data_IF_520850215080
#
_entry.id   IF_520850215080
#
_cell.length_a   1.000
_cell.length_b   1.000
_cell.length_c   1.000
_cell.angle_alpha   90.00
_cell.angle_beta   90.00
_cell.angle_gamma   90.00
#
_symmetry.space_group_name_H-M   'P 1'
#
loop_
_entity.id
_entity.type
_entity.pdbx_description
1 polymer ?
#
# COMPACT_ATOMS: atom_id res chain seq x y z
N UNK A 1 7.17 -7.25 11.25
CA UNK A 1 7.02 -8.10 10.05
C UNK A 1 8.26 -9.08 9.83
N UNK A 2 7.44 -9.91 9.43
CA UNK A 2 8.67 -11.29 8.52
C UNK A 2 8.75 -10.54 6.47
N UNK A 3 9.74 -11.04 6.44
CA UNK A 3 10.15 -10.71 4.94
C UNK A 3 8.96 -11.23 3.58
N UNK A 4 8.59 -12.57 4.68
CA UNK A 4 7.62 -12.95 3.56
C UNK A 4 6.66 -13.06 3.74
N UNK A 5 5.93 -12.10 4.63
CA UNK A 5 4.53 -11.35 4.96
C UNK A 5 4.92 -10.26 3.96
N UNK A 6 5.51 -9.75 3.86
CA UNK A 6 6.03 -8.30 2.78
C UNK A 6 5.50 -8.37 1.56
N UNK A 7 6.31 -9.17 1.16
CA UNK A 7 5.97 -9.92 -0.19
C UNK A 7 4.61 -10.33 -0.57
N UNK A 8 4.25 -11.18 0.45
CA UNK A 8 2.82 -11.43 -0.09
C UNK A 8 1.81 -10.13 -0.13
N UNK A 9 1.79 -9.48 0.74
CA UNK A 9 0.73 -8.27 0.39
C UNK A 9 1.20 -7.37 -0.49
N UNK A 10 2.66 -7.22 -1.01
CA UNK A 10 2.79 -6.96 -2.24
C UNK A 10 2.34 -7.08 -3.63
N UNK A 11 2.68 -8.33 -3.59
CA UNK A 11 1.76 -9.24 -4.45
C UNK A 11 0.09 -9.20 -4.75
N UNK A 12 -0.48 -9.31 -3.48
CA UNK A 12 -2.26 -8.56 -2.99
C UNK A 12 -2.41 -7.52 -3.86
N UNK A 13 -1.11 -6.37 -3.69
CA UNK A 13 -1.67 -4.99 -3.98
C UNK A 13 -1.37 -4.51 -5.50
N UNK A 14 -0.62 -5.59 -6.37
CA UNK A 14 -0.49 -5.91 -7.57
C UNK A 14 -1.49 -6.61 -8.39
N UNK A 15 -1.69 -7.69 -8.12
CA UNK A 15 -2.73 -8.54 -8.28
C UNK A 15 -4.41 -7.76 -8.17
N UNK A 16 -4.56 -6.65 -7.33
CA UNK A 16 -5.63 -5.79 -7.38
C UNK A 16 -5.62 -4.32 -8.18
N UNK A 17 -4.11 -4.51 -8.74
CA UNK A 17 -4.29 -3.05 -9.73
C UNK A 17 -4.39 -1.60 -8.81
N UNK A 18 -3.36 -1.77 -7.32
CA UNK A 18 -2.94 -0.93 -6.37
C UNK A 18 -1.77 -0.34 -6.69
N UNK A 19 -0.70 -1.55 -7.43
CA UNK A 19 0.51 -1.34 -7.35
C UNK A 19 1.27 -1.78 -8.57
N UNK A 20 2.28 -1.34 -9.06
CA UNK A 20 3.14 -2.08 -10.25
C UNK A 20 4.56 -2.34 -9.76
N UNK A 21 4.79 -3.78 -9.67
CA UNK A 21 6.35 -4.19 -9.32
C UNK A 21 7.02 -4.35 -10.74
N UNK A 22 7.74 -3.12 -10.98
CA UNK A 22 9.12 -3.21 -12.02
C UNK A 22 10.13 -4.08 -11.72
N UNK A 23 10.61 -5.05 -11.93
CA UNK A 23 11.74 -5.74 -12.12
C UNK A 23 12.62 -4.99 -13.05
N UNK A 24 13.88 -4.05 -12.70
CA UNK A 24 14.66 -4.04 -13.42
C UNK A 24 16.02 -5.13 -13.75
N UNK A 25 16.18 -5.62 -14.89
CA UNK A 25 16.75 -6.13 -15.86
C UNK A 25 18.25 -6.27 -15.06
N UNK A 26 18.84 -4.81 -14.72
CA UNK A 26 20.18 -4.92 -14.06
C UNK A 26 20.52 -5.39 -12.70
N UNK A 27 19.34 -5.96 -11.97
CA UNK A 27 19.71 -5.77 -10.40
C UNK A 27 17.99 -7.03 -10.44
N UNK A 28 18.23 -7.86 -10.18
CA UNK A 28 16.88 -9.17 -10.09
C UNK A 28 16.69 -9.11 -8.80
N UNK A 29 17.13 -8.24 -7.74
CA UNK A 29 16.94 -8.47 -6.29
C UNK A 29 16.44 -6.78 -6.01
N UNK A 30 16.49 -5.70 -6.80
CA UNK A 30 16.13 -4.79 -6.59
C UNK A 30 13.87 -4.89 -7.51
N UNK A 31 13.09 -4.60 -6.51
CA UNK A 31 11.63 -3.96 -7.13
C UNK A 31 11.52 -2.76 -6.92
N UNK A 32 10.64 -2.49 -8.06
CA UNK A 32 10.21 -0.79 -7.97
C UNK A 32 9.37 -0.75 -7.66
N UNK A 33 8.73 -0.05 -6.45
CA UNK A 33 6.94 0.37 -6.33
C UNK A 33 6.46 1.42 -6.58
N UNK A 34 5.75 1.10 -7.60
CA UNK A 34 5.31 2.39 -7.96
C UNK A 34 3.40 2.26 -7.87
N UNK A 35 2.58 3.34 -7.21
CA UNK A 35 1.59 3.14 -7.16
C UNK A 35 0.80 3.36 -8.43
N UNK A 36 -0.87 2.73 -8.56
CA UNK A 36 -1.32 3.06 -9.68
C UNK A 36 -2.27 4.10 -9.65
N UNK A 37 -3.36 5.10 -10.09
CA UNK A 37 -3.73 6.09 -9.99
C UNK A 37 -5.34 5.59 -9.21
N UNK A 38 -5.27 4.34 -8.97
CA UNK A 38 -6.54 3.49 -8.06
C UNK A 38 -5.85 3.44 -6.78
N UNK A 39 -4.51 3.00 -6.58
CA UNK A 39 -3.51 2.42 -5.66
C UNK A 39 -3.68 4.13 -4.92
N UNK A 40 -3.61 5.19 -5.38
CA UNK A 40 -3.34 6.24 -4.50
C UNK A 40 -4.58 6.75 -4.21
N UNK A 41 -5.93 6.54 -5.26
CA UNK A 41 -7.02 6.34 -4.70
C UNK A 41 -7.55 6.01 -3.17
N UNK A 42 -7.10 5.03 -2.92
CA UNK A 42 -7.76 3.86 -2.54
C UNK A 42 -7.05 4.64 -0.75
N UNK A 43 -5.42 4.77 -1.27
CA UNK A 43 -4.64 5.25 0.30
C UNK A 43 -5.39 6.14 0.75
N UNK A 44 -5.47 7.25 -0.79
CA UNK A 44 -6.56 8.34 0.38
C UNK A 44 -7.70 7.67 0.91
N UNK A 45 -8.40 7.14 0.57
CA UNK A 45 -10.12 6.70 1.23
C UNK A 45 -9.35 6.21 2.51
N UNK A 46 -8.38 5.21 2.73
CA UNK A 46 -7.46 4.57 3.83
C UNK A 46 -7.35 5.48 4.88
N UNK A 47 -6.28 7.09 4.41
CA UNK A 47 -5.86 8.00 5.68
C UNK A 47 -7.62 8.79 5.77
N UNK A 48 -8.22 9.03 5.03
CA UNK A 48 -9.20 9.78 5.28
C UNK A 48 -10.19 9.17 6.27
N UNK A 49 -10.59 7.58 6.47
CA UNK A 49 -10.84 6.87 7.41
C UNK A 49 -10.08 6.90 8.59
N UNK A 50 -8.78 6.81 8.80
CA UNK A 50 -8.26 6.85 9.63
C UNK A 50 -8.27 8.51 10.72
N UNK A 51 -8.04 9.23 10.06
CA UNK A 51 -8.81 10.57 10.37
C UNK A 51 -9.93 10.60 11.21
N UNK A 52 -10.96 10.10 10.16
CA UNK A 52 -12.47 9.90 11.18
C UNK A 52 -12.40 9.50 12.42
N UNK A 53 -11.72 8.28 12.84
CA UNK A 53 -11.59 6.94 13.11
C UNK A 53 -11.09 8.21 14.86
N UNK A 54 -9.97 8.76 14.39
CA UNK A 54 -9.05 9.49 14.91
C UNK A 54 -9.75 10.56 15.72
N UNK A 55 -10.51 11.53 15.35
CA UNK A 55 -11.09 12.38 15.73
C UNK A 55 -12.50 11.70 16.60
N UNK A 56 -12.95 10.23 16.40
CA UNK A 56 -13.95 9.63 16.78
C UNK A 56 -13.68 9.57 18.10
N UNK A 57 -12.06 9.11 18.58
CA UNK A 57 -11.80 8.33 19.69
C UNK A 57 -11.54 10.22 20.41
N UNK A 58 -10.78 10.88 19.97
CA UNK A 58 -10.38 12.45 20.69
C UNK A 58 -11.94 13.13 21.27
N UNK A 59 -13.38 12.85 20.86
CA UNK A 59 -13.72 13.20 21.08
C UNK A 59 -15.17 12.29 22.22
N UNK A 60 -14.59 11.28 22.54
CA UNK A 60 -14.89 10.38 23.32
C UNK A 60 -14.34 10.36 24.84
N UNK A 61 -13.56 11.21 24.97
CA UNK A 61 -13.00 11.57 26.23
C UNK A 61 -13.30 12.82 27.27
#
# INVERSE_FOLDING_TARGET
MSPGRLAHHLKVLEEKGYMMIDKPWKDLRLRILNLTPEGFKALRDFLSKLKEVEGSIENSE
#
